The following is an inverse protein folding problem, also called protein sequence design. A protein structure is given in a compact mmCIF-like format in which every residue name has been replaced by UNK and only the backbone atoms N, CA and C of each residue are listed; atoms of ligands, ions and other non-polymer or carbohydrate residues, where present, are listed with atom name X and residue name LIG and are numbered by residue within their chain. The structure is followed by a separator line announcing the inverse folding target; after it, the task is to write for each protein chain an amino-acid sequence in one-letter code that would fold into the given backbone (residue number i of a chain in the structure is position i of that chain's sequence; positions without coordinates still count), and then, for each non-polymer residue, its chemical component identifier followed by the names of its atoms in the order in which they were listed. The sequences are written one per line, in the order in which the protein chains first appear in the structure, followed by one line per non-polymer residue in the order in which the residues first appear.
data_IF_299681773093
#
_entry.id   IF_299681773093
#
_cell.length_a   1.000
_cell.length_b   1.000
_cell.length_c   1.000
_cell.angle_alpha   90.00
_cell.angle_beta   90.00
_cell.angle_gamma   90.00
#
_symmetry.space_group_name_H-M   'P 1'
#
loop_
_entity.id
_entity.type
_entity.pdbx_description
1 polymer ?
#
# COMPACT_ATOMS: atom_id res chain seq x y z
N UNK A 1 -7.72 -21.81 -8.71
CA UNK A 1 -8.55 -20.57 -8.03
C UNK A 1 -7.23 -19.90 -7.89
N UNK A 2 -6.67 -20.46 -6.67
CA UNK A 2 -5.28 -19.35 -6.23
C UNK A 2 -4.70 -18.58 -7.48
N UNK A 3 -3.99 -19.42 -8.29
CA UNK A 3 -3.35 -18.55 -9.33
C UNK A 3 -4.11 -17.11 -9.92
N UNK A 4 -5.53 -17.15 -10.30
CA UNK A 4 -6.51 -16.42 -10.30
C UNK A 4 -6.62 -15.03 -9.54
N UNK A 5 -6.55 -15.24 -8.18
CA UNK A 5 -6.61 -14.82 -7.23
C UNK A 5 -5.21 -13.88 -6.99
N UNK A 6 -4.23 -14.88 -6.94
CA UNK A 6 -2.87 -13.95 -7.36
C UNK A 6 -2.80 -13.19 -8.01
N UNK A 7 -3.06 -13.42 -9.13
CA UNK A 7 -3.01 -12.21 -10.24
C UNK A 7 -3.74 -11.24 -10.05
N UNK A 8 -4.81 -11.27 -9.80
CA UNK A 8 -5.81 -10.10 -9.57
C UNK A 8 -5.85 -9.13 -8.31
N UNK A 9 -4.72 -9.79 -7.30
CA UNK A 9 -3.77 -8.87 -6.50
C UNK A 9 -2.37 -8.74 -6.66
N UNK A 10 -1.56 -9.15 -7.42
CA UNK A 10 -0.52 -9.16 -7.96
C UNK A 10 0.13 -7.97 -7.52
N UNK A 11 -0.29 -7.23 -8.21
CA UNK A 11 0.40 -5.27 -8.34
C UNK A 11 0.24 -4.75 -6.77
N UNK A 12 -1.17 -5.16 -6.25
CA UNK A 12 -0.99 -4.75 -4.80
C UNK A 12 -0.05 -5.40 -4.10
N UNK A 13 0.20 -6.71 -4.47
CA UNK A 13 1.60 -6.97 -3.63
C UNK A 13 3.10 -6.53 -3.81
N UNK A 14 3.17 -6.18 -5.29
CA UNK A 14 4.24 -5.56 -5.74
C UNK A 14 4.57 -4.37 -5.00
N UNK A 15 3.72 -3.38 -5.06
CA UNK A 15 3.26 -2.21 -4.13
C UNK A 15 3.09 -1.74 -2.80
N UNK A 16 2.76 -2.98 -2.29
CA UNK A 16 2.71 -2.98 -0.48
C UNK A 16 4.63 -2.92 -0.24
N UNK A 17 5.13 -3.37 -1.07
CA UNK A 17 6.88 -3.56 -1.00
C UNK A 17 7.91 -2.16 -2.13
N UNK A 18 6.92 -1.08 -2.65
CA UNK A 18 7.51 -0.19 -3.22
C UNK A 18 8.33 0.37 -2.34
N UNK A 19 8.78 0.65 -1.19
CA UNK A 19 9.35 1.01 0.11
C UNK A 19 9.47 -0.19 1.42
N UNK A 20 10.25 0.05 1.86
CA UNK A 20 9.88 -0.75 3.39
C UNK A 20 9.00 -1.01 4.23
N UNK A 21 8.65 -2.59 3.86
CA UNK A 21 7.53 -2.69 4.81
C UNK A 21 7.95 -2.58 6.30
N UNK A 22 7.25 -1.95 7.49
CA UNK A 22 5.73 -1.75 7.39
C UNK A 22 5.13 -0.33 6.32
N UNK A 23 6.01 0.50 6.10
CA UNK A 23 5.80 2.03 5.24
C UNK A 23 4.75 1.76 4.52
N UNK A 24 4.39 0.83 3.32
CA UNK A 24 3.65 0.88 2.31
C UNK A 24 2.39 0.76 2.67
N UNK A 25 2.09 -0.36 3.57
CA UNK A 25 0.98 -1.23 4.06
C UNK A 25 0.16 -0.06 5.42
N UNK A 26 1.08 0.64 5.97
CA UNK A 26 0.49 1.95 7.27
C UNK A 26 -0.12 2.48 6.30
N UNK A 27 0.54 3.09 5.38
CA UNK A 27 0.08 4.31 3.96
C UNK A 27 -1.58 3.85 3.79
N UNK A 28 -1.51 2.48 2.64
CA UNK A 28 -2.71 1.71 2.63
C UNK A 28 -3.29 2.28 3.40
N UNK A 29 -3.51 1.03 4.96
CA UNK A 29 -3.99 1.43 5.85
C UNK A 29 -4.96 2.61 6.01
N UNK A 30 -4.08 3.18 6.25
CA UNK A 30 -4.58 4.74 6.27
C UNK A 30 -5.57 5.67 5.55
N UNK A 31 -5.27 5.43 3.82
CA UNK A 31 -6.07 5.85 3.26
C UNK A 31 -7.43 5.38 3.10
N UNK A 32 -7.32 3.91 3.77
CA UNK A 32 -8.47 3.47 3.71
C UNK A 32 -9.59 3.61 4.75
N UNK A 33 -8.45 4.26 6.06
CA UNK A 33 -9.58 5.08 7.44
C UNK A 33 -9.31 4.27 8.42
N UNK A 34 -8.30 3.20 8.03
CA UNK A 34 -8.77 1.94 8.96
C UNK A 34 -7.62 2.14 10.57
N UNK A 35 -6.45 2.98 9.88
CA UNK A 35 -5.80 3.35 11.15
C UNK A 35 -5.41 4.98 10.94
N UNK A 36 -5.02 5.31 12.38
CA UNK A 36 -3.63 6.78 12.00
C UNK A 36 -2.50 6.30 11.41
N UNK A 37 -2.36 7.40 10.56
CA UNK A 37 -0.90 7.13 9.94
C UNK A 37 0.39 7.57 10.25
N UNK A 38 1.00 6.69 11.71
CA UNK A 38 2.30 7.25 12.40
C UNK A 38 3.60 6.21 11.92
N UNK A 39 4.22 6.80 12.30
CA UNK A 39 6.04 5.75 11.83
C UNK A 39 6.74 6.07 13.43
N UNK A 40 7.23 5.47 13.81
CA UNK A 40 8.34 5.59 15.01
C UNK A 40 9.55 5.09 13.78
N UNK A 41 10.55 6.79 14.00
CA UNK A 41 11.98 6.20 13.83
C UNK A 41 12.87 4.83 14.02
N UNK A 42 13.53 4.36 12.63
CA UNK A 42 13.27 5.25 11.67
C UNK A 42 13.10 4.85 10.92
N UNK A 43 12.21 4.33 10.89
CA UNK A 43 10.90 4.71 9.54
C UNK A 43 10.08 6.08 9.84
N UNK A 44 9.90 6.27 8.15
CA UNK A 44 9.46 7.83 7.91
C UNK A 44 8.20 7.22 6.89
N UNK A 45 7.18 8.49 6.89
CA UNK A 45 6.09 8.54 5.83
C UNK A 45 6.57 8.14 4.23
N UNK A 46 5.85 7.86 3.46
CA UNK A 46 6.14 7.19 2.43
C UNK A 46 6.11 8.65 1.36
N UNK A 47 7.41 8.61 0.46
CA UNK A 47 7.66 9.49 -0.50
C UNK A 47 6.29 9.93 -1.27
N UNK A 48 5.83 10.96 -1.52
CA UNK A 48 4.84 11.74 -2.09
C UNK A 48 4.55 10.95 -3.51
N UNK A 49 5.42 10.64 -4.60
CA UNK A 49 5.02 10.14 -5.51
C UNK A 49 4.67 8.46 -5.41
N UNK A 50 5.42 7.86 -4.65
CA UNK A 50 5.22 6.45 -3.94
C UNK A 50 3.59 6.50 -3.65
N UNK A 51 3.43 7.02 -2.74
CA UNK A 51 2.08 7.39 -2.46
C UNK A 51 0.95 7.54 -3.13
N UNK A 52 1.42 8.41 -4.10
CA UNK A 52 0.69 8.56 -5.60
C UNK A 52 0.17 7.41 -5.89
N UNK A 53 1.20 6.62 -6.35
CA UNK A 53 1.67 4.96 -7.14
C UNK A 53 0.71 4.18 -6.21
N UNK A 54 0.57 3.96 -5.06
CA UNK A 54 -0.10 3.14 -3.80
C UNK A 54 -1.24 3.70 -4.20
N UNK A 55 -1.99 4.72 -3.85
CA UNK A 55 -3.03 5.06 -4.04
C UNK A 55 -3.69 4.71 -5.12
N UNK A 56 -3.52 4.97 -6.48
CA UNK A 56 -3.90 3.90 -7.71
C UNK A 56 -4.05 2.82 -7.85
N UNK A 57 -3.14 2.19 -7.24
CA UNK A 57 -3.19 0.54 -7.29
C UNK A 57 -4.08 0.04 -6.12
N UNK A 58 -4.66 1.09 -5.48
CA UNK A 58 -5.98 0.34 -4.22
C UNK A 58 -6.72 0.40 -4.57
N UNK A 59 -7.15 2.02 -5.78
CA UNK A 59 -8.32 2.18 -6.21
C UNK A 59 -8.76 1.18 -7.25
N UNK A 60 -7.68 0.49 -7.86
CA UNK A 60 -7.49 -0.81 -9.11
C UNK A 60 -8.31 -2.11 -8.42
N UNK A 61 -7.84 -2.06 -7.47
CA UNK A 61 -8.48 -3.32 -6.65
C UNK A 61 -9.54 -3.21 -5.93
N UNK A 62 -10.16 -2.12 -5.69
CA UNK A 62 -11.04 -1.43 -5.41
C UNK A 62 -11.28 -0.98 -3.50
N UNK A 63 -9.73 -0.63 -2.83
CA UNK A 63 -10.06 -0.64 -1.50
C UNK A 63 -10.30 0.78 -1.38
N UNK A 64 -10.15 2.00 -1.49
CA UNK A 64 -10.28 2.98 -1.59
C UNK A 64 -10.50 4.03 -2.91
#
# INVERSE_FOLDING_TARGET
EARRAHLSLYRLFCDLFIDTNPIPVKSAMAMMGLIEETYRLPLSPLAAPLRQRLRQTLKEVGLV
#
